data_IF_254332707326
#
_entry.id   IF_254332707326
#
_cell.length_a   1.000
_cell.length_b   1.000
_cell.length_c   1.000
_cell.angle_alpha   90.00
_cell.angle_beta   90.00
_cell.angle_gamma   90.00
#
_symmetry.space_group_name_H-M   'P 1'
#
loop_
_entity.id
_entity.type
_entity.pdbx_description
1 polymer ?
#
# COMPACT_ATOMS: atom_id res chain seq x y z
N UNK A 1 -19.81 11.34 -20.45
CA UNK A 1 -19.27 11.43 -19.35
C UNK A 1 -19.81 9.95 -18.79
N UNK A 2 -18.50 9.31 -18.26
CA UNK A 2 -18.51 8.19 -17.54
C UNK A 2 -18.43 6.97 -18.31
N UNK A 3 -17.60 7.45 -19.52
CA UNK A 3 -17.54 6.20 -20.39
C UNK A 3 -16.33 4.99 -20.48
N UNK A 4 -15.33 5.67 -19.94
CA UNK A 4 -13.82 5.23 -19.73
C UNK A 4 -13.97 4.53 -18.25
N UNK A 5 -14.37 4.98 -17.65
CA UNK A 5 -14.63 4.44 -15.81
C UNK A 5 -15.72 3.35 -15.73
N UNK A 6 -16.64 3.49 -17.27
CA UNK A 6 -17.45 2.23 -16.62
C UNK A 6 -16.60 1.05 -17.32
N UNK A 7 -16.17 1.35 -18.55
CA UNK A 7 -15.45 -0.05 -19.21
C UNK A 7 -14.16 -0.74 -18.67
N UNK A 8 -13.51 0.71 -17.58
CA UNK A 8 -12.30 -0.23 -16.73
C UNK A 8 -13.42 -0.77 -15.79
N UNK A 9 -14.11 -0.31 -14.85
CA UNK A 9 -15.14 -1.33 -14.07
C UNK A 9 -15.61 -2.67 -14.88
N UNK A 10 -17.00 -2.93 -15.93
CA UNK A 10 -16.75 -4.10 -16.44
C UNK A 10 -16.09 -4.88 -16.75
N UNK A 11 -14.51 -4.64 -17.28
CA UNK A 11 -13.36 -5.13 -17.49
C UNK A 11 -13.11 -6.01 -16.48
N UNK A 12 -13.11 -5.00 -15.19
CA UNK A 12 -12.30 -5.12 -13.87
C UNK A 12 -13.70 -6.36 -13.35
N UNK A 13 -14.49 -6.14 -13.96
CA UNK A 13 -15.93 -7.42 -13.18
C UNK A 13 -15.41 -8.11 -13.68
N UNK A 14 -15.43 -8.74 -15.02
CA UNK A 14 -15.06 -9.34 -15.52
C UNK A 14 -13.60 -10.51 -15.28
N UNK A 15 -12.61 -9.20 -15.55
CA UNK A 15 -10.98 -10.37 -15.51
C UNK A 15 -10.51 -9.94 -13.72
N UNK A 16 -10.91 -9.30 -13.05
CA UNK A 16 -10.19 -9.38 -12.06
C UNK A 16 -9.30 -8.28 -11.94
N UNK A 17 -8.59 -7.92 -10.75
CA UNK A 17 -7.45 -7.12 -10.34
C UNK A 17 -6.08 -7.75 -11.41
N UNK A 18 -5.41 -7.32 -11.67
CA UNK A 18 -4.44 -7.81 -12.52
C UNK A 18 -3.38 -7.96 -11.10
N UNK A 19 -2.72 -9.13 -11.57
CA UNK A 19 -1.67 -9.50 -11.28
C UNK A 19 0.06 -8.65 -11.67
N UNK A 20 0.94 -8.33 -11.25
CA UNK A 20 1.03 -8.88 -9.65
C UNK A 20 0.37 -7.52 -8.64
N UNK A 21 -0.42 -6.45 -9.05
CA UNK A 21 -0.73 -5.68 -8.35
C UNK A 21 -1.84 -5.94 -7.43
N UNK A 22 -2.55 -7.22 -8.21
CA UNK A 22 -3.29 -7.75 -6.26
C UNK A 22 -2.42 -7.67 -5.45
N UNK A 23 -1.25 -9.06 -5.65
CA UNK A 23 -0.80 -9.57 -4.29
C UNK A 23 -0.10 -8.44 -3.35
N UNK A 24 0.38 -7.46 -4.59
CA UNK A 24 0.85 -5.83 -3.48
C UNK A 24 -0.39 -5.44 -2.78
N UNK A 25 -1.39 -5.25 -3.68
CA UNK A 25 -2.48 -4.40 -2.82
C UNK A 25 -2.75 -5.88 -1.54
N UNK A 26 -2.67 -6.69 -1.42
CA UNK A 26 -2.75 -7.34 -0.69
C UNK A 26 -1.77 -7.42 0.54
N UNK A 27 -0.63 -7.42 0.30
CA UNK A 27 0.15 -6.86 0.76
C UNK A 27 0.19 -5.96 1.85
N UNK A 28 -0.36 -4.82 1.03
CA UNK A 28 -0.40 -3.54 1.98
C UNK A 28 -1.93 -3.89 3.23
N UNK A 29 -2.85 -4.48 2.09
CA UNK A 29 -4.01 -4.67 3.39
C UNK A 29 -3.14 -5.55 4.86
N UNK A 30 -2.57 -6.46 4.54
CA UNK A 30 -1.55 -6.93 5.48
C UNK A 30 -1.23 -6.10 6.45
N UNK A 31 -0.64 -5.18 5.89
CA UNK A 31 1.13 -4.42 6.73
C UNK A 31 -0.04 -3.23 7.52
N UNK A 32 -1.24 -3.27 7.18
CA UNK A 32 -2.54 -2.23 8.59
C UNK A 32 -3.06 -3.36 9.46
N UNK A 33 -2.83 -4.64 9.08
CA UNK A 33 -3.59 -5.50 9.93
C UNK A 33 -2.73 -5.95 10.81
N UNK A 34 -1.05 -6.42 10.57
CA UNK A 34 0.11 -6.30 11.38
C UNK A 34 -0.17 -5.31 12.28
N UNK A 35 0.05 -3.75 11.78
CA UNK A 35 -0.08 -2.64 12.82
C UNK A 35 -0.56 -2.94 14.09
N UNK A 36 -2.10 -3.17 13.42
CA UNK A 36 -3.06 -3.42 14.81
C UNK A 36 -2.89 -4.34 15.33
N UNK A 37 -2.25 -5.52 15.14
CA UNK A 37 -2.10 -6.86 15.41
C UNK A 37 -1.12 -6.54 16.48
N UNK A 38 -0.47 -5.68 15.78
CA UNK A 38 1.21 -5.41 16.94
C UNK A 38 1.34 -4.47 17.55
N UNK A 39 0.38 -3.77 18.18
CA UNK A 39 -0.46 -2.75 19.47
C UNK A 39 -1.04 -4.05 20.35
N UNK A 40 -2.20 -4.95 19.94
CA UNK A 40 -2.47 -5.56 20.72
C UNK A 40 -1.22 -6.89 21.56
N UNK A 41 -0.44 -7.24 21.13
CA UNK A 41 0.46 -7.94 21.20
C UNK A 41 1.05 -6.89 22.17
N UNK A 42 1.58 -6.38 22.06
CA UNK A 42 2.32 -5.21 22.45
C UNK A 42 1.70 -4.47 24.03
N UNK A 43 0.29 -4.84 23.48
CA UNK A 43 -0.43 -4.44 25.36
C UNK A 43 -0.47 -5.47 26.26
N UNK A 44 -0.75 -6.97 25.58
CA UNK A 44 -0.66 -8.22 26.19
C UNK A 44 0.50 -8.23 27.15
N UNK A 45 1.68 -8.01 26.31
CA UNK A 45 3.07 -8.21 26.75
C UNK A 45 2.89 -7.67 27.68
N UNK A 46 2.64 -5.59 27.91
CA UNK A 46 2.75 -4.75 29.31
C UNK A 46 2.35 -5.82 30.28
N UNK A 47 1.23 -6.41 29.94
CA UNK A 47 0.24 -6.77 30.80
C UNK A 47 0.88 -7.99 31.68
N UNK A 48 1.07 -8.99 30.97
CA UNK A 48 0.99 -10.37 31.28
C UNK A 48 2.99 -10.56 31.49
N UNK A 49 3.94 -9.96 30.96
CA UNK A 49 5.39 -10.25 31.28
C UNK A 49 5.87 -11.30 31.31
N UNK A 50 5.51 -12.46 30.54
CA UNK A 50 5.47 -13.89 30.54
C UNK A 50 6.25 -13.83 28.76
N UNK A 51 6.83 -15.16 29.08
CA UNK A 51 8.08 -15.33 27.66
C UNK A 51 6.64 -15.57 26.42
N UNK A 52 6.03 -15.80 26.56
CA UNK A 52 5.04 -16.35 25.62
C UNK A 52 4.73 -14.57 24.90
N UNK A 53 4.18 -13.85 25.75
CA UNK A 53 3.47 -12.94 25.45
C UNK A 53 4.66 -11.80 24.48
N UNK A 54 6.04 -12.33 25.24
CA UNK A 54 7.27 -11.22 24.94
C UNK A 54 7.54 -12.07 23.21
N UNK A 55 7.07 -13.55 23.16
CA UNK A 55 7.68 -14.13 21.78
C UNK A 55 6.43 -13.58 20.99
N UNK A 56 4.93 -13.53 21.54
CA UNK A 56 4.09 -13.20 20.37
C UNK A 56 4.36 -11.63 19.80
N UNK A 57 5.26 -10.63 20.43
CA UNK A 57 5.48 -9.58 19.66
C UNK A 57 6.57 -9.85 18.81
N UNK A 58 7.65 -10.40 19.25
CA UNK A 58 8.35 -10.54 18.03
C UNK A 58 8.44 -11.51 17.07
N UNK A 59 7.26 -12.49 16.85
CA UNK A 59 7.04 -13.15 15.92
C UNK A 59 6.04 -11.95 15.22
N UNK A 60 5.17 -11.08 15.60
CA UNK A 60 4.49 -10.28 14.82
C UNK A 60 5.26 -9.43 14.08
N UNK A 61 6.59 -8.75 15.10
CA UNK A 61 7.12 -7.74 14.12
C UNK A 61 7.90 -8.24 12.55
N UNK A 62 8.33 -10.26 13.00
CA UNK A 62 9.24 -10.74 12.12
C UNK A 62 7.63 -10.91 10.90
N UNK A 63 6.55 -11.19 11.48
CA UNK A 63 5.70 -11.64 10.25
C UNK A 63 5.47 -9.89 9.04
N UNK A 64 5.60 -9.49 9.93
CA UNK A 64 5.01 -7.79 9.41
C UNK A 64 6.77 -7.35 8.69
N UNK A 65 7.57 -7.58 9.19
CA UNK A 65 8.76 -7.87 8.07
C UNK A 65 8.87 -8.41 6.97
N UNK A 66 8.34 -9.82 7.34
CA UNK A 66 8.14 -10.64 5.85
C UNK A 66 7.00 -10.30 4.74
N UNK A 67 6.29 -9.62 5.35
CA UNK A 67 5.41 -8.78 4.34
C UNK A 67 5.30 -8.02 3.55
N UNK A 68 6.46 -7.02 3.94
CA UNK A 68 7.00 -5.83 3.65
C UNK A 68 7.92 -6.25 2.35
N UNK A 69 9.39 -7.23 2.92
CA UNK A 69 9.92 -7.96 1.89
C UNK A 69 9.36 -8.34 0.49
N UNK A 70 7.69 -8.83 0.94
CA UNK A 70 7.11 -9.65 -0.14
C UNK A 70 6.91 -8.49 -1.06
N UNK A 71 6.46 -7.59 -0.51
CA UNK A 71 5.54 -6.63 -1.52
C UNK A 71 7.34 -5.91 -2.05
N UNK A 72 7.75 -5.47 -1.65
CA UNK A 72 9.11 -5.19 -1.96
C UNK A 72 9.59 -5.88 -3.46
N UNK A 73 10.14 -7.30 -3.12
CA UNK A 73 10.36 -8.28 -3.88
C UNK A 73 9.42 -8.07 -5.02
N UNK A 74 7.95 -8.06 -4.90
CA UNK A 74 6.95 -7.67 -6.21
C UNK A 74 7.10 -6.92 -6.89
N UNK A 75 7.55 -5.76 -6.57
CA UNK A 75 7.71 -4.26 -7.12
C UNK A 75 9.18 -4.61 -8.20
N UNK A 76 9.97 -5.18 -7.24
CA UNK A 76 12.07 -5.28 -8.20
C UNK A 76 10.87 -6.17 -9.90
N UNK A 77 10.29 -6.94 -8.76
CA UNK A 77 10.48 -8.38 -10.37
C UNK A 77 9.54 -7.69 -11.57
N UNK A 78 8.41 -6.61 -11.14
CA UNK A 78 8.02 -6.09 -12.56
C UNK A 78 8.92 -4.84 -13.02
N UNK A 79 9.38 -4.25 -12.14
CA UNK A 79 10.33 -2.90 -12.91
C UNK A 79 11.21 -3.72 -13.35
N UNK A 80 11.82 -4.82 -13.24
CA UNK A 80 12.73 -6.04 -14.01
C UNK A 80 12.26 -6.00 -15.30
N UNK A 81 11.13 -7.11 -15.24
CA UNK A 81 10.38 -7.69 -16.43
C UNK A 81 9.75 -6.07 -17.19
N UNK A 82 9.55 -5.35 -16.73
CA UNK A 82 9.20 -3.77 -17.81
C UNK A 82 10.57 -3.56 -18.23
N UNK A 83 11.31 -3.64 -17.53
CA UNK A 83 12.91 -2.66 -18.03
C UNK A 83 12.97 -3.75 -19.07
N UNK A 84 13.20 -4.78 -19.47
CA UNK A 84 13.53 -5.72 -20.46
C UNK A 84 12.34 -5.90 -21.34
N UNK A 85 11.16 -5.80 -21.09
CA UNK A 85 9.83 -6.16 -21.96
C UNK A 85 9.63 -4.87 -23.26
N UNK A 86 10.08 -3.19 -22.34
CA UNK A 86 10.42 -2.37 -22.94
C UNK A 86 8.78 -1.33 -22.47
N UNK A 87 7.81 -2.53 -21.84
CA UNK A 87 6.78 -1.90 -21.93
C UNK A 87 6.14 -0.39 -20.98
N UNK A 88 7.22 -0.08 -20.77
CA UNK A 88 6.60 1.49 -20.23
C UNK A 88 6.84 2.66 -21.02
N UNK A 89 6.77 2.57 -22.01
CA UNK A 89 6.66 3.05 -22.72
C UNK A 89 4.83 2.92 -23.26
N UNK A 90 4.77 1.85 -23.17
CA UNK A 90 3.07 1.40 -23.76
C UNK A 90 2.22 2.01 -22.58
N UNK A 91 2.87 1.93 -21.23
CA UNK A 91 1.86 2.41 -20.05
C UNK A 91 1.96 3.76 -19.83
N UNK A 92 3.32 4.49 -20.55
CA UNK A 92 3.22 6.14 -20.62
C UNK A 92 1.96 6.67 -21.03
N UNK A 93 1.65 6.09 -22.72
CA UNK A 93 0.97 6.18 -23.39
C UNK A 93 -0.31 5.56 -23.14
N UNK A 94 -0.93 4.66 -22.40
CA UNK A 94 -1.90 4.29 -22.08
C UNK A 94 -2.34 5.79 -20.50
N UNK A 95 -1.39 6.54 -19.40
CA UNK A 95 -1.44 6.96 -18.98
C UNK A 95 -1.78 8.20 -18.91
N UNK A 96 -1.55 8.57 -20.68
CA UNK A 96 -1.19 9.93 -21.13
C UNK A 96 -3.14 10.00 -21.47
N UNK A 97 -3.73 8.90 -21.99
CA UNK A 97 -4.88 8.85 -22.76
C UNK A 97 -5.77 8.72 -21.42
N UNK A 98 -5.57 8.64 -19.94
CA UNK A 98 -6.21 8.62 -18.95
C UNK A 98 -6.99 9.66 -18.44
N UNK A 99 -8.72 9.65 -18.81
CA UNK A 99 -9.61 10.71 -18.36
C UNK A 99 -9.48 10.41 -17.07
N UNK A 100 -8.78 11.46 -16.54
CA UNK A 100 -8.89 11.16 -14.78
C UNK A 100 -10.03 11.69 -14.38
N UNK A 101 -10.96 12.90 -15.04
CA UNK A 101 -12.27 13.11 -14.04
C UNK A 101 -13.30 11.94 -14.65
N UNK A 102 -13.21 11.59 -15.54
CA UNK A 102 -13.96 10.56 -16.01
C UNK A 102 -14.12 9.70 -15.39
N UNK A 103 -12.76 8.96 -15.33
CA UNK A 103 -12.63 7.59 -14.21
C UNK A 103 -13.38 7.64 -12.81
N UNK A 104 -12.62 9.05 -12.42
CA UNK A 104 -12.96 9.64 -10.53
C UNK A 104 -14.47 9.75 -10.80
N UNK A 105 -15.48 9.80 -11.31
CA UNK A 105 -16.72 10.33 -11.32
C UNK A 105 -17.55 8.43 -11.00
N UNK A 106 -16.71 8.02 -11.55
CA UNK A 106 -17.77 6.40 -11.78
C UNK A 106 -16.89 5.80 -10.55
N UNK A 107 -15.37 6.10 -9.68
CA UNK A 107 -14.70 5.84 -8.23
C UNK A 107 -15.63 6.46 -7.09
N UNK A 108 -15.96 7.44 -7.16
CA UNK A 108 -16.80 8.91 -6.22
C UNK A 108 -18.28 7.90 -5.82
N UNK A 109 -18.99 6.78 -7.03
CA UNK A 109 -20.71 6.54 -6.43
C UNK A 109 -19.98 5.59 -5.49
N UNK A 110 -18.68 4.55 -5.35
CA UNK A 110 -18.84 3.65 -4.55
C UNK A 110 -17.80 4.06 -2.97
N UNK A 111 -17.06 5.39 -3.13
CA UNK A 111 -15.90 5.28 -2.43
C UNK A 111 -17.07 6.49 -1.44
N UNK A 112 -17.95 7.02 -1.76
CA UNK A 112 -18.66 7.72 -0.77
C UNK A 112 -19.18 7.46 0.68
N UNK A 113 -18.34 6.72 1.71
CA UNK A 113 -18.96 6.54 3.00
C UNK A 113 -17.97 7.69 4.09
N UNK A 114 -17.27 7.91 3.52
CA UNK A 114 -16.30 9.21 4.38
C UNK A 114 -16.52 10.49 4.22
N UNK A 115 -17.49 11.45 4.50
CA UNK A 115 -17.22 12.64 4.27
C UNK A 115 -16.04 13.53 3.52
N UNK A 116 -14.85 13.09 3.78
CA UNK A 116 -13.59 13.57 3.63
C UNK A 116 -13.17 12.30 2.28
N UNK A 117 -12.94 12.98 0.69
CA UNK A 117 -12.94 11.99 0.05
C UNK A 117 -11.38 11.50 -0.44
N UNK A 118 -10.38 10.80 0.75
CA UNK A 118 -9.13 10.81 0.60
C UNK A 118 -8.75 9.85 -0.48
N UNK A 119 -9.61 8.58 -0.43
CA UNK A 119 -9.20 7.64 -1.63
C UNK A 119 -9.01 7.95 -2.77
N UNK A 120 -10.51 9.00 -3.18
CA UNK A 120 -10.64 9.38 -4.66
C UNK A 120 -9.62 10.39 -4.58
N UNK A 121 -9.29 11.37 -3.53
CA UNK A 121 -8.02 12.26 -3.74
C UNK A 121 -6.39 11.53 -3.86
N UNK A 122 -6.51 10.24 -3.48
CA UNK A 122 -4.99 9.51 -3.86
C UNK A 122 -5.33 8.94 -4.74
N UNK A 123 -6.30 8.36 -5.66
CA UNK A 123 -6.31 8.08 -6.96
C UNK A 123 -6.21 8.93 -7.98
N UNK A 124 -6.45 10.70 -7.88
CA UNK A 124 -6.47 11.38 -8.57
C UNK A 124 -4.91 11.22 -8.57
N UNK A 125 -4.25 12.03 -7.48
CA UNK A 125 -2.83 12.36 -7.22
C UNK A 125 -2.36 11.66 -8.17
N UNK A 126 -2.06 9.62 -8.18
CA UNK A 126 -1.20 9.07 -8.60
C UNK A 126 -1.75 8.52 -10.16
N UNK A 127 -2.36 9.09 -11.04
CA UNK A 127 -2.93 9.10 -12.02
C UNK A 127 -2.48 10.62 -12.78
N UNK A 128 -2.32 11.69 -11.78
CA UNK A 128 -1.52 12.24 -11.83
C UNK A 128 -0.08 12.62 -12.58
N UNK A 129 0.26 12.00 -11.09
CA UNK A 129 1.56 11.37 -10.85
C UNK A 129 2.55 10.37 -12.39
N UNK A 130 1.56 9.83 -12.44
CA UNK A 130 1.98 9.15 -13.71
C UNK A 130 1.92 9.87 -15.11
N UNK A 131 1.62 10.98 -15.34
CA UNK A 131 1.32 11.70 -16.60
C UNK A 131 2.26 12.66 -16.56
N UNK A 132 3.07 13.04 -15.42
CA UNK A 132 3.87 14.06 -15.00
C UNK A 132 5.21 13.40 -15.07
N UNK A 133 5.47 12.10 -14.27
CA UNK A 133 6.30 11.43 -14.05
C UNK A 133 6.76 9.95 -14.99
N UNK A 134 5.89 9.55 -15.78
CA UNK A 134 5.68 8.37 -16.28
C UNK A 134 5.23 7.50 -14.99
N UNK A 135 4.53 6.48 -15.83
CA UNK A 135 4.56 5.12 -14.82
C UNK A 135 5.71 4.55 -14.33
N UNK A 136 6.76 4.48 -14.60
CA UNK A 136 8.30 4.05 -13.96
C UNK A 136 8.33 5.05 -12.66
N UNK A 137 8.45 6.06 -12.83
CA UNK A 137 8.23 7.26 -11.76
C UNK A 137 7.23 6.82 -10.61
N UNK A 138 6.04 6.22 -11.19
CA UNK A 138 5.01 5.29 -9.72
C UNK A 138 5.65 4.19 -9.16
N UNK A 139 5.71 3.44 -9.88
CA UNK A 139 6.83 2.33 -9.47
C UNK A 139 7.46 2.48 -8.38
N UNK A 140 8.58 3.55 -8.97
CA UNK A 140 9.63 3.74 -8.12
C UNK A 140 9.23 4.36 -6.86
N UNK A 141 8.58 5.24 -6.41
CA UNK A 141 7.16 5.90 -5.95
C UNK A 141 6.84 5.00 -4.91
N UNK A 142 6.27 4.05 -5.28
CA UNK A 142 5.53 2.55 -4.45
C UNK A 142 7.02 2.03 -3.74
N UNK A 143 8.20 2.25 -4.63
CA UNK A 143 9.23 1.14 -4.00
C UNK A 143 9.75 2.06 -3.07
N UNK A 144 10.12 3.51 -2.89
CA UNK A 144 10.35 4.10 -1.72
C UNK A 144 8.99 3.79 -0.29
N UNK A 145 8.23 4.16 -0.61
CA UNK A 145 6.80 4.20 0.70
C UNK A 145 6.99 2.77 1.20
N UNK A 146 7.49 1.11 0.47
CA UNK A 146 7.63 0.02 0.70
C UNK A 146 8.72 0.47 1.80
N UNK A 147 10.26 1.01 1.45
CA UNK A 147 11.14 1.79 1.97
C UNK A 147 11.02 2.34 3.21
N UNK A 148 9.96 3.15 3.31
CA UNK A 148 9.54 3.70 4.93
C UNK A 148 8.95 3.02 5.32
N UNK A 149 8.21 2.34 5.18
CA UNK A 149 7.66 1.76 5.96
C UNK A 149 8.07 0.66 6.76
N UNK A 150 9.18 0.15 6.17
CA UNK A 150 10.53 -0.91 6.23
C UNK A 150 11.38 -0.14 7.72
N UNK A 151 11.89 1.08 7.14
CA UNK A 151 12.34 1.63 8.11
C UNK A 151 11.54 1.98 9.33
N UNK A 152 10.43 2.31 9.38
CA UNK A 152 8.85 2.48 10.32
C UNK A 152 9.12 1.44 10.89
N UNK A 153 8.55 0.28 10.90
CA UNK A 153 8.46 -1.19 11.74
C UNK A 153 9.74 -1.90 12.00
N UNK A 154 11.10 -1.19 11.59
CA UNK A 154 12.77 -1.40 12.28
C UNK A 154 12.86 -0.44 13.37
N UNK A 155 12.15 1.24 13.48
CA UNK A 155 12.53 2.40 14.46
C UNK A 155 11.23 1.68 15.63
N UNK A 156 10.12 0.88 15.34
CA UNK A 156 8.84 0.22 15.94
C UNK A 156 9.68 -0.68 16.67
N UNK A 157 10.27 -1.44 16.18
CA UNK A 157 10.98 -2.39 16.95
C UNK A 157 12.16 -2.32 18.06
N UNK A 158 13.13 -1.45 17.59
CA UNK A 158 13.93 -1.27 18.64
C UNK A 158 13.46 0.09 19.35
N UNK A 159 11.82 0.53 19.26
CA UNK A 159 11.44 1.14 20.69
C UNK A 159 11.44 0.23 21.82
N UNK A 160 10.51 -0.99 20.95
CA UNK A 160 9.76 -2.29 21.99
C UNK A 160 10.93 -2.56 22.63
N UNK A 161 12.08 -3.29 21.70
CA UNK A 161 13.53 -3.97 22.27
C UNK A 161 13.99 -2.96 24.00
N UNK A 162 14.13 -1.36 23.30
CA UNK A 162 14.48 -0.48 24.52
C UNK A 162 13.20 -0.37 25.68
N UNK A 163 11.43 -0.62 25.87
CA UNK A 163 11.25 -0.60 26.09
C UNK A 163 11.26 -1.90 27.10
N UNK A 164 11.67 -2.98 26.58
CA UNK A 164 11.75 -4.21 27.12
C UNK A 164 13.20 -4.58 28.05
N UNK A 165 14.01 -4.15 27.55
CA UNK A 165 14.96 -3.44 28.38
C UNK A 165 15.40 -2.87 29.38
N UNK A 166 14.38 -1.58 29.61
CA UNK A 166 14.80 -0.39 30.32
C UNK A 166 13.39 -0.76 31.30
N UNK A 167 12.25 -0.91 30.81
CA UNK A 167 10.83 -0.64 31.77
C UNK A 167 10.75 0.90 30.55
N UNK A 168 11.04 1.52 30.01
CA UNK A 168 10.54 2.87 29.54
C UNK A 168 9.80 2.81 28.15
N UNK A 169 8.52 3.16 28.82
CA UNK A 169 7.78 3.30 27.17
C UNK A 169 7.77 4.44 26.20
N UNK A 170 8.13 4.22 25.22
CA UNK A 170 8.22 5.20 24.19
C UNK A 170 6.72 5.01 23.31
N UNK A 171 5.95 5.66 24.07
CA UNK A 171 4.66 6.36 23.38
C UNK A 171 4.57 6.95 22.25
N UNK A 172 5.56 8.12 22.08
CA UNK A 172 5.41 8.62 20.67
C UNK A 172 5.90 7.80 19.62
N UNK A 173 6.75 6.61 19.82
CA UNK A 173 7.52 5.97 18.32
C UNK A 173 6.15 4.99 18.34
N UNK A 174 5.65 4.39 19.07
CA UNK A 174 4.35 3.63 18.88
C UNK A 174 3.38 4.66 18.31
N UNK A 175 2.71 5.42 18.12
CA UNK A 175 2.03 6.02 18.18
C UNK A 175 1.55 6.66 16.49
N UNK A 176 3.40 7.02 16.06
CA UNK A 176 3.78 7.31 14.98
C UNK A 176 3.83 6.45 13.85
N UNK A 177 4.31 5.03 14.53
CA UNK A 177 4.68 3.76 13.45
C UNK A 177 3.32 3.22 13.13
N UNK A 178 2.56 3.42 13.84
CA UNK A 178 1.07 2.59 14.09
C UNK A 178 0.67 3.71 12.93
N UNK A 179 0.37 4.60 12.90
CA UNK A 179 -0.37 5.69 12.16
C UNK A 179 0.27 5.78 11.39
N UNK A 180 1.41 5.20 10.66
CA UNK A 180 1.91 5.44 9.17
C UNK A 180 1.63 4.59 8.60
N UNK A 181 1.66 3.10 9.54
CA UNK A 181 1.35 1.96 9.22
C UNK A 181 -0.06 1.35 8.22
N UNK A 182 -1.20 2.37 9.61
CA UNK A 182 -2.49 2.26 8.89
C UNK A 182 -2.98 3.06 7.89
N UNK A 183 -2.54 4.24 7.79
CA UNK A 183 -3.02 5.45 7.19
C UNK A 183 -2.42 5.19 5.70
N UNK A 184 -1.65 4.67 5.57
CA UNK A 184 -0.71 4.75 4.38
C UNK A 184 -0.93 3.52 3.57
N UNK A 185 -1.28 2.26 4.43
CA UNK A 185 -1.41 0.90 3.45
C UNK A 185 -2.85 1.14 3.12
N UNK A 186 -3.83 1.74 4.15
CA UNK A 186 -5.31 2.15 3.74
C UNK A 186 -5.67 3.31 2.82
N UNK A 187 -4.85 3.87 2.02
CA UNK A 187 -5.07 4.83 1.57
C UNK A 187 -3.73 3.85 -0.28
N UNK A 188 -3.05 2.85 -0.26
CA UNK A 188 -2.75 2.00 -0.83
C UNK A 188 -2.90 1.07 -1.60
N UNK A 189 -4.30 0.31 -0.88
CA UNK A 189 -5.05 -0.36 -2.10
C UNK A 189 -5.50 0.81 -3.36
N UNK A 190 -5.29 2.06 -3.43
CA UNK A 190 -5.26 2.85 -4.60
C UNK A 190 -4.27 2.43 -5.60
N UNK A 191 -3.14 1.72 -5.28
CA UNK A 191 -2.18 1.60 -6.44
C UNK A 191 -2.94 0.55 -6.99
N UNK A 192 -3.44 -0.56 -6.65
CA UNK A 192 -3.85 -1.88 -7.71
C UNK A 192 -5.47 -0.75 -8.29
N UNK A 193 -6.07 -0.09 -7.69
CA UNK A 193 -7.28 0.46 -8.43
C UNK A 193 -6.14 1.06 -9.84
N UNK A 194 -5.62 2.29 -9.27
CA UNK A 194 -4.69 3.17 -10.07
C UNK A 194 -4.08 2.73 -11.46
N UNK A 195 -3.38 1.10 -10.88
CA UNK A 195 -2.84 0.56 -12.07
C UNK A 195 -3.97 -0.21 -12.84
N UNK A 196 -5.15 -0.97 -12.20
CA UNK A 196 -6.34 -1.63 -12.66
C UNK A 196 -6.50 -0.66 -14.43
N UNK A 197 -7.05 0.64 -13.64
CA UNK A 197 -7.62 1.55 -14.42
C UNK A 197 -6.49 1.79 -15.71
N UNK A 198 -5.38 1.82 -15.17
CA UNK A 198 -4.45 1.93 -16.55
C UNK A 198 -5.15 0.69 -17.35
N UNK A 199 -3.97 -0.35 -16.94
CA UNK A 199 -3.70 -1.87 -17.80
C UNK A 199 -5.11 -2.10 -18.58
N UNK A 200 -6.52 -1.65 -17.63
CA UNK A 200 -7.82 -2.09 -18.88
C UNK A 200 -8.73 -0.66 -19.39
N UNK A 201 -7.82 0.49 -19.73
CA UNK A 201 -7.75 1.31 -20.54
C UNK A 201 -9.09 1.28 -21.70
N UNK A 202 -8.26 0.03 -22.65
CA UNK A 202 -8.76 -0.51 -24.13
C UNK A 202 -9.57 -1.19 -23.70
N UNK A 203 -10.19 -1.96 -22.87
CA UNK A 203 -11.18 -3.36 -23.03
C UNK A 203 -10.46 -4.67 -22.38
#
# INVERSE_FOLDING_TARGET
>A
MGQQGRTIFETTNERGIPEPWLSFGDCLCRESAHATELKRVIEIARKEQDAESLTAVSREFAAKTANLATAAGILDQVRDDYDVSGEWERLDALAARLDIDDVSETWADVLAVHPLPLVLTSLRFNWRYMKEHGVRGFYTMCSDYVAALRTNTQRWQEAWDREVDTGVVDQLTTIQCDLVSIEAPLHCDVCNKTITALLYLDG
#
